data_IF_729407206656
#
_entry.id   IF_729407206656
#
_cell.length_a   1.000
_cell.length_b   1.000
_cell.length_c   1.000
_cell.angle_alpha   90.00
_cell.angle_beta   90.00
_cell.angle_gamma   90.00
#
_symmetry.space_group_name_H-M   'P 1'
#
loop_
_entity.id
_entity.type
_entity.pdbx_description
1 polymer ?
#
# COMPACT_ATOMS: atom_id res chain seq x y z
N UNK A 1 -3.48 14.63 -10.91
CA UNK A 1 -3.01 15.46 -9.01
C UNK A 1 -4.21 14.46 -7.80
N UNK A 2 -4.21 13.23 -7.25
CA UNK A 2 -4.88 12.35 -6.78
C UNK A 2 -5.16 13.63 -5.65
N UNK A 3 -6.97 13.51 -4.88
CA UNK A 3 -7.43 14.40 -4.08
C UNK A 3 -7.40 15.04 -2.69
N UNK A 4 -6.31 14.19 -2.37
CA UNK A 4 -5.37 14.45 -1.12
C UNK A 4 -4.15 14.82 -0.81
N UNK A 5 -3.56 15.13 -1.81
CA UNK A 5 -2.43 15.93 -2.32
C UNK A 5 -2.56 17.35 -2.30
N UNK A 6 -4.02 18.02 -1.66
CA UNK A 6 -4.47 19.17 -1.47
C UNK A 6 -4.10 19.77 -0.05
N UNK A 7 -3.77 18.32 0.84
CA UNK A 7 -4.65 18.47 2.54
C UNK A 7 -2.55 18.89 2.92
N UNK A 8 -2.85 19.97 3.71
CA UNK A 8 -1.34 20.30 4.00
C UNK A 8 -0.86 19.51 4.75
N UNK A 9 0.66 18.86 4.88
CA UNK A 9 1.45 18.23 6.14
C UNK A 9 1.78 19.39 6.99
N UNK A 10 1.60 18.82 7.97
CA UNK A 10 2.31 19.54 9.38
C UNK A 10 3.09 18.58 10.15
N UNK A 11 4.64 18.40 9.64
CA UNK A 11 5.32 17.49 9.81
C UNK A 11 5.43 17.92 11.25
N UNK A 12 5.43 16.39 11.77
CA UNK A 12 5.82 16.21 13.49
C UNK A 12 6.97 15.67 13.87
N UNK A 13 7.68 15.26 12.98
CA UNK A 13 9.41 14.75 12.83
C UNK A 13 9.11 13.21 14.13
N UNK A 14 8.25 12.58 13.91
CA UNK A 14 8.00 11.35 14.14
C UNK A 14 9.28 10.50 13.66
N UNK A 15 9.98 9.16 14.31
CA UNK A 15 11.24 8.85 13.64
C UNK A 15 11.03 7.83 12.75
N UNK A 16 11.08 7.52 11.87
CA UNK A 16 11.26 6.30 11.08
C UNK A 16 11.88 4.94 11.31
N UNK A 17 11.51 4.06 12.16
CA UNK A 17 12.06 2.73 12.64
C UNK A 17 11.56 2.03 12.64
N UNK A 18 13.12 0.91 12.37
CA UNK A 18 12.93 -0.56 12.00
C UNK A 18 11.22 -1.40 12.43
N UNK A 19 10.90 -2.20 11.57
CA UNK A 19 9.84 -3.39 12.04
C UNK A 19 10.20 -4.25 12.70
N UNK A 20 10.29 -4.92 14.08
CA UNK A 20 10.07 -6.18 14.67
C UNK A 20 9.37 -7.19 13.82
N UNK A 21 10.79 -7.95 12.42
CA UNK A 21 10.07 -9.37 11.94
C UNK A 21 9.44 -10.47 12.61
N UNK A 22 9.56 -10.60 13.82
CA UNK A 22 9.33 -12.03 14.36
C UNK A 22 8.10 -11.43 15.03
N UNK A 23 7.25 -10.13 14.96
CA UNK A 23 5.79 -10.13 14.83
C UNK A 23 4.98 -10.08 13.81
N UNK A 24 5.33 -10.28 12.58
CA UNK A 24 5.01 -10.34 11.44
C UNK A 24 5.53 -11.42 10.44
N UNK A 25 4.42 -11.87 9.34
CA UNK A 25 4.94 -12.35 8.23
C UNK A 25 5.91 -11.80 7.26
N UNK A 26 6.97 -11.87 6.65
CA UNK A 26 7.35 -11.18 5.80
C UNK A 26 7.70 -12.14 4.84
N UNK A 27 8.19 -11.66 3.91
CA UNK A 27 8.93 -12.33 2.44
C UNK A 27 10.24 -11.53 2.22
N UNK A 28 11.45 -13.25 2.13
CA UNK A 28 12.77 -12.47 1.95
C UNK A 28 13.27 -13.37 0.86
N UNK A 29 14.01 -12.40 -0.03
CA UNK A 29 14.14 -11.49 -0.11
C UNK A 29 12.72 -10.11 -0.38
N UNK A 30 12.49 -9.21 -0.21
CA UNK A 30 11.44 -8.12 -0.82
C UNK A 30 11.17 -8.89 -1.87
N UNK A 31 9.94 -8.54 -2.77
CA UNK A 31 8.76 -8.54 -3.60
C UNK A 31 9.64 -7.33 -4.76
N UNK A 32 9.73 -6.75 -4.48
CA UNK A 32 10.63 -5.67 -5.15
C UNK A 32 12.14 -5.56 -5.35
N UNK A 33 12.97 -5.87 -4.60
CA UNK A 33 14.46 -6.14 -4.30
C UNK A 33 14.10 -6.84 -5.14
N UNK A 34 13.83 -8.31 -5.19
CA UNK A 34 13.62 -9.69 -6.34
C UNK A 34 13.62 -8.90 -7.55
N UNK A 35 12.64 -7.86 -7.88
CA UNK A 35 12.90 -7.12 -9.54
C UNK A 35 13.99 -5.93 -9.69
N UNK A 36 14.72 -5.87 -8.64
CA UNK A 36 15.83 -5.35 -8.72
C UNK A 36 15.88 -3.82 -7.99
N UNK A 37 14.70 -3.32 -7.84
CA UNK A 37 14.71 -2.12 -6.75
C UNK A 37 15.53 -1.55 -5.84
N UNK A 38 16.07 -0.59 -6.01
CA UNK A 38 17.26 -0.01 -5.38
C UNK A 38 17.10 0.56 -3.65
N UNK A 39 16.79 -0.12 -3.10
CA UNK A 39 16.14 0.05 -1.55
C UNK A 39 17.65 0.50 -0.97
N UNK A 40 18.87 0.07 -1.27
CA UNK A 40 19.89 0.25 -1.01
C UNK A 40 20.84 1.69 -1.19
N UNK A 41 20.04 2.22 -2.09
CA UNK A 41 20.68 3.70 -1.95
C UNK A 41 19.68 4.76 -1.03
N UNK A 42 18.82 4.04 -0.40
CA UNK A 42 18.26 5.15 0.54
C UNK A 42 18.86 4.39 2.00
N UNK A 43 18.80 5.83 3.10
CA UNK A 43 19.41 5.28 4.27
C UNK A 43 19.67 4.28 5.38
N UNK A 44 17.55 4.03 5.38
CA UNK A 44 16.79 2.76 5.77
C UNK A 44 17.40 1.51 5.20
N UNK A 45 17.95 1.57 4.09
CA UNK A 45 18.50 -0.01 3.23
C UNK A 45 17.79 -1.18 3.22
N UNK A 46 16.62 -0.90 3.46
CA UNK A 46 15.16 -2.08 3.78
C UNK A 46 13.79 -1.48 3.40
N UNK A 47 12.95 -2.45 3.48
CA UNK A 47 11.53 -1.86 3.09
C UNK A 47 10.37 -1.79 4.29
N UNK A 48 11.47 -2.70 5.33
CA UNK A 48 10.44 -2.74 6.76
C UNK A 48 10.94 -1.52 7.90
N UNK A 49 10.48 -0.45 7.36
CA UNK A 49 10.72 0.47 8.42
C UNK A 49 9.04 1.55 8.46
N UNK A 50 9.20 1.87 9.53
CA UNK A 50 7.74 2.77 9.51
C UNK A 50 7.82 4.14 10.53
N UNK A 51 6.37 5.08 10.53
CA UNK A 51 7.07 5.85 11.65
C UNK A 51 6.62 4.96 13.55
N UNK A 52 7.32 5.70 13.93
CA UNK A 52 6.84 5.37 15.36
C UNK A 52 5.54 5.17 15.57
N UNK A 53 4.77 5.62 15.64
CA UNK A 53 3.47 5.60 16.11
C UNK A 53 2.85 4.67 14.80
N UNK A 54 2.95 4.87 13.73
CA UNK A 54 2.21 3.53 12.51
C UNK A 54 2.49 1.84 12.71
N UNK A 55 3.77 1.63 12.82
CA UNK A 55 4.05 0.34 13.55
C UNK A 55 3.64 0.34 15.20
N UNK A 56 3.12 1.25 16.00
CA UNK A 56 2.69 0.64 17.39
C UNK A 56 1.02 0.27 17.49
N UNK A 57 0.51 1.29 16.03
CA UNK A 57 -0.96 0.92 15.47
C UNK A 57 -0.92 -0.58 14.91
N UNK A 58 0.23 -1.06 13.92
CA UNK A 58 0.51 -2.16 13.46
C UNK A 58 0.79 -3.47 14.23
N UNK A 59 1.71 -3.26 15.05
CA UNK A 59 1.61 -4.07 16.19
C UNK A 59 0.23 -4.26 17.24
N UNK A 60 -0.72 -3.22 17.51
CA UNK A 60 -2.40 -3.24 17.72
C UNK A 60 -2.95 -4.29 17.03
N UNK A 61 -2.74 -4.43 15.88
CA UNK A 61 -3.80 -4.78 14.50
C UNK A 61 -3.23 -6.24 14.59
N UNK A 62 -2.22 -6.39 14.60
CA UNK A 62 -1.49 -7.73 14.93
C UNK A 62 -2.08 -8.59 16.17
N UNK A 63 -1.96 -8.11 17.39
CA UNK A 63 -2.94 -8.01 18.56
C UNK A 63 -4.18 -8.37 18.55
N UNK A 64 -5.15 -7.79 17.76
CA UNK A 64 -6.49 -7.97 17.64
C UNK A 64 -6.98 -9.27 16.65
N UNK A 65 -5.99 -9.45 15.32
CA UNK A 65 -5.96 -10.49 14.73
C UNK A 65 -5.41 -11.62 15.75
N UNK A 66 -4.61 -11.62 16.78
CA UNK A 66 -4.68 -13.01 17.54
C UNK A 66 -5.14 -13.05 18.38
N UNK A 67 -6.15 -12.22 18.95
CA UNK A 67 -7.32 -12.20 19.79
C UNK A 67 -8.44 -13.33 19.66
N UNK A 68 -8.50 -13.43 17.80
CA UNK A 68 -9.71 -14.10 17.09
C UNK A 68 -8.85 -15.09 16.43
N UNK A 69 -7.61 -14.96 16.05
CA UNK A 69 -7.15 -16.31 15.22
C UNK A 69 -5.55 -16.31 16.13
N UNK A 70 -5.34 -17.14 16.92
CA UNK A 70 -3.91 -16.61 17.57
C UNK A 70 -2.73 -17.21 17.26
N UNK A 71 -2.61 -18.15 15.78
CA UNK A 71 -1.87 -18.63 15.66
C UNK A 71 -1.79 -17.86 13.75
N UNK A 72 -2.49 -16.92 13.45
CA UNK A 72 -2.23 -15.96 12.10
C UNK A 72 -1.92 -14.95 13.00
N UNK A 73 -1.11 -14.35 11.31
CA UNK A 73 0.01 -13.31 11.00
C UNK A 73 -0.42 -12.38 9.75
N UNK A 74 -0.59 -11.20 10.66
CA UNK A 74 -0.25 -10.16 9.20
C UNK A 74 0.94 -10.06 8.74
N UNK A 75 0.85 -10.10 7.21
CA UNK A 75 2.11 -10.49 6.69
C UNK A 75 2.12 -9.06 6.33
N UNK A 76 3.47 -8.67 5.98
CA UNK A 76 4.04 -7.08 5.37
C UNK A 76 4.81 -7.37 4.16
N UNK A 77 3.67 -6.91 2.77
CA UNK A 77 4.24 -6.70 1.40
C UNK A 77 5.20 -5.89 1.23
N UNK A 78 4.78 -4.48 1.46
CA UNK A 78 5.64 -3.44 1.54
C UNK A 78 5.19 -2.25 2.50
N UNK A 79 6.39 -1.44 2.89
CA UNK A 79 5.76 -0.46 4.13
C UNK A 79 6.53 0.76 3.78
N UNK A 80 7.86 0.70 3.86
CA UNK A 80 8.66 2.23 3.82
C UNK A 80 9.04 2.28 2.00
N UNK A 81 9.18 2.81 1.54
CA UNK A 81 9.83 2.80 -0.16
C UNK A 81 10.18 4.67 -0.65
N UNK A 82 10.96 4.35 -0.83
CA UNK A 82 12.63 5.31 -1.04
C UNK A 82 11.59 6.29 -2.43
N UNK A 83 12.41 7.55 -2.93
CA UNK A 83 11.66 7.50 -4.21
C UNK A 83 12.21 7.12 -5.29
N UNK A 84 13.29 6.85 -5.30
CA UNK A 84 13.72 5.58 -5.95
C UNK A 84 13.45 4.44 -6.32
N UNK A 85 12.79 3.71 -5.43
CA UNK A 85 12.12 2.47 -5.29
C UNK A 85 10.60 2.93 -6.13
N UNK A 86 10.18 3.78 -5.25
CA UNK A 86 8.85 4.47 -6.33
C UNK A 86 8.39 4.50 -7.60
N UNK A 87 9.93 5.69 -8.13
CA UNK A 87 10.02 5.83 -9.34
C UNK A 87 10.33 4.04 -10.16
N UNK A 88 11.11 3.48 -9.73
CA UNK A 88 11.71 2.03 -10.17
C UNK A 88 10.29 1.34 -10.37
N UNK A 89 9.02 1.05 -9.65
CA UNK A 89 7.92 0.20 -9.53
C UNK A 89 7.05 0.58 -10.26
N UNK A 90 7.01 2.39 -10.97
CA UNK A 90 5.87 2.60 -11.64
C UNK A 90 6.29 2.71 -13.08
N UNK A 91 8.17 2.53 -13.27
CA UNK A 91 8.71 2.04 -14.46
C UNK A 91 8.47 0.70 -14.89
N UNK A 92 8.90 0.17 -13.86
CA UNK A 92 8.55 -1.59 -14.11
C UNK A 92 7.12 -1.68 -14.52
N UNK A 93 6.03 -1.46 -13.87
CA UNK A 93 4.53 -1.43 -13.99
C UNK A 93 4.09 -0.82 -15.35
N UNK A 94 4.69 0.16 -15.70
CA UNK A 94 4.69 0.63 -17.15
C UNK A 94 4.80 -0.24 -18.28
N UNK A 95 6.42 -0.77 -18.08
CA UNK A 95 6.45 -1.63 -19.21
C UNK A 95 5.80 -3.08 -19.17
N UNK A 96 6.07 -3.65 -17.99
CA UNK A 96 4.76 -4.75 -17.71
C UNK A 96 3.68 -4.80 -18.55
N UNK A 97 3.12 -3.36 -18.16
CA UNK A 97 1.23 -3.35 -19.30
C UNK A 97 1.25 -3.05 -20.46
N UNK A 98 2.56 -2.56 -20.83
CA UNK A 98 2.92 -2.21 -22.42
C UNK A 98 2.81 -3.86 -23.26
N UNK A 99 4.06 -4.68 -22.20
CA UNK A 99 4.05 -6.24 -22.79
C UNK A 99 2.91 -7.01 -22.64
N UNK A 100 1.98 -6.54 -21.41
CA UNK A 100 0.63 -6.95 -21.47
C UNK A 100 -0.58 -6.79 -22.61
N UNK A 101 -0.09 -5.35 -23.32
CA UNK A 101 -1.08 -5.59 -24.61
C UNK A 101 -0.15 -5.49 -25.69
N UNK A 102 0.45 -7.01 -25.80
CA UNK A 102 1.22 -7.46 -26.41
C UNK A 102 2.15 -6.18 -27.45
N UNK A 103 2.70 -5.17 -26.51
CA UNK A 103 3.37 -4.14 -27.00
C UNK A 103 5.36 -4.25 -26.93
N UNK A 104 6.11 -3.58 -27.28
CA UNK A 104 7.70 -3.41 -26.65
C UNK A 104 7.71 -1.64 -27.17
N UNK A 105 8.81 -1.63 -26.11
CA UNK A 105 8.72 -0.13 -26.00
C UNK A 105 9.58 0.30 -26.78
N UNK A 106 9.86 -0.43 -27.96
CA UNK A 106 10.22 0.60 -29.45
C UNK A 106 9.02 0.42 -30.13
N UNK A 107 7.76 -0.66 -30.20
CA UNK A 107 6.71 -0.61 -30.75
C UNK A 107 6.36 0.88 -31.54
N UNK A 108 5.80 0.70 -33.31
CA UNK A 108 5.56 2.06 -33.49
C UNK A 108 4.01 2.06 -33.26
N UNK A 109 3.42 1.11 -32.63
CA UNK A 109 1.87 1.09 -32.28
C UNK A 109 2.33 1.72 -30.66
N UNK A 110 3.30 1.99 -29.87
CA UNK A 110 3.60 2.72 -28.36
C UNK A 110 3.29 4.38 -29.04
N UNK A 111 2.44 4.80 -29.28
CA UNK A 111 2.45 6.17 -29.71
C UNK A 111 1.66 7.14 -28.47
N UNK A 112 2.46 8.21 -28.64
CA UNK A 112 2.71 9.18 -26.93
C UNK A 112 0.96 9.15 -25.97
N UNK A 113 -0.02 9.05 -27.00
CA UNK A 113 -1.21 8.62 -26.74
C UNK A 113 -1.75 7.24 -26.07
N UNK A 114 -0.41 6.21 -25.97
CA UNK A 114 -0.77 5.26 -26.05
C UNK A 114 0.28 4.94 -24.60
N UNK A 115 0.99 6.11 -25.02
CA UNK A 115 1.83 5.63 -23.48
C UNK A 115 0.90 6.38 -22.58
N UNK A 116 0.66 7.77 -22.64
CA UNK A 116 -0.12 8.50 -21.69
C UNK A 116 -1.31 7.65 -21.36
N UNK A 117 -2.10 6.68 -21.90
CA UNK A 117 -3.38 5.98 -21.43
C UNK A 117 -2.27 4.67 -20.59
N UNK A 118 -1.45 4.10 -20.72
CA UNK A 118 -1.00 3.39 -20.23
C UNK A 118 -0.66 4.01 -18.97
N UNK A 119 0.36 5.27 -18.50
CA UNK A 119 0.50 6.13 -17.42
C UNK A 119 -0.60 6.33 -16.35
N UNK A 120 -1.84 6.85 -17.22
CA UNK A 120 -2.59 6.86 -16.43
C UNK A 120 -3.50 5.95 -15.96
N UNK A 121 -3.31 4.55 -16.46
CA UNK A 121 -3.78 3.08 -15.73
C UNK A 121 -2.55 2.65 -14.85
N UNK A 122 -1.44 2.99 -14.94
CA UNK A 122 -0.54 2.73 -13.55
C UNK A 122 -0.91 3.84 -12.80
N UNK A 123 -0.96 5.45 -13.00
CA UNK A 123 -1.18 5.95 -11.86
C UNK A 123 -2.48 5.86 -11.23
N UNK A 124 -3.95 4.87 -11.56
CA UNK A 124 -4.56 4.51 -10.40
C UNK A 124 -4.01 3.71 -9.15
N UNK A 125 -2.74 2.99 -9.52
CA UNK A 125 -2.49 2.02 -8.10
C UNK A 125 -1.20 2.74 -7.65
N UNK A 126 -0.51 3.40 -8.64
CA UNK A 126 0.92 3.69 -8.10
C UNK A 126 0.74 5.41 -8.03
N UNK A 127 1.22 6.10 -7.00
CA UNK A 127 1.57 7.05 -6.68
C UNK A 127 2.58 7.61 -7.51
N UNK A 128 2.23 8.96 -8.40
CA UNK A 128 3.63 9.47 -8.86
C UNK A 128 4.67 9.51 -8.09
N UNK A 129 5.97 9.43 -8.20
CA UNK A 129 6.86 9.66 -7.65
C UNK A 129 7.15 11.52 -7.51
N UNK A 130 7.90 11.71 -6.17
CA UNK A 130 7.75 13.07 -5.73
C UNK A 130 9.00 13.32 -4.69
N UNK A 131 9.48 14.49 -4.98
CA UNK A 131 10.47 14.58 -4.22
C UNK A 131 9.90 15.94 -3.27
N UNK A 132 9.11 16.62 -3.67
CA UNK A 132 8.78 17.33 -2.91
C UNK A 132 7.89 16.78 -1.51
N UNK A 133 8.21 17.49 -0.25
CA UNK A 133 8.06 17.43 1.00
C UNK A 133 6.72 17.50 1.52
N UNK A 134 5.62 18.29 0.67
CA UNK A 134 4.32 18.44 0.63
C UNK A 134 3.25 17.75 -0.31
N UNK A 135 4.02 16.94 -1.35
CA UNK A 135 3.07 16.03 -2.01
C UNK A 135 4.20 14.47 -2.03
N UNK A 136 4.62 14.29 -1.12
CA UNK A 136 5.29 12.62 -1.27
C UNK A 136 4.22 11.44 -1.37
N UNK A 137 4.49 10.58 -2.64
CA UNK A 137 3.75 9.21 -2.60
C UNK A 137 3.69 8.80 -0.49
N UNK A 138 2.77 8.08 -0.75
CA UNK A 138 1.96 7.68 0.73
C UNK A 138 3.41 6.95 1.36
N UNK A 139 3.87 5.72 0.47
CA UNK A 139 4.76 4.94 1.26
C UNK A 139 6.48 5.35 1.68
N UNK A 140 6.71 6.32 0.68
CA UNK A 140 7.93 7.23 1.13
C UNK A 140 7.87 8.47 2.04
N UNK A 141 6.61 8.18 2.93
CA UNK A 141 6.42 9.12 4.59
C UNK A 141 6.46 8.12 5.58
N UNK A 142 6.67 7.08 5.36
CA UNK A 142 6.52 5.82 6.11
C UNK A 142 5.28 5.35 7.14
N UNK A 143 4.15 5.89 6.66
CA UNK A 143 2.77 6.10 6.92
C UNK A 143 1.85 4.97 6.33
N UNK A 144 2.24 4.45 5.60
CA UNK A 144 1.69 3.18 4.62
C UNK A 144 2.22 1.89 4.80
N UNK A 145 1.10 1.05 4.28
CA UNK A 145 1.80 -0.20 4.65
C UNK A 145 0.46 -0.77 3.85
N UNK A 146 1.39 -1.93 2.68
CA UNK A 146 0.74 -2.89 1.90
C UNK A 146 0.54 -4.68 2.94
N UNK A 147 -0.46 -4.90 3.15
CA UNK A 147 -0.53 -6.17 3.77
C UNK A 147 -1.63 -7.24 3.59
N UNK A 148 -1.37 -8.56 3.74
CA UNK A 148 -2.37 -9.37 3.83
C UNK A 148 -2.23 -10.51 5.01
N UNK A 149 -2.94 -11.37 4.67
CA UNK A 149 -2.96 -12.42 6.22
C UNK A 149 -2.27 -13.59 5.92
N UNK A 150 -1.66 -14.53 6.81
CA UNK A 150 -1.08 -15.97 6.99
C UNK A 150 -1.79 -16.20 7.81
N UNK A 151 -2.29 -17.85 7.66
CA UNK A 151 -3.08 -18.31 8.64
C UNK A 151 -1.97 -18.74 9.75
N UNK A 152 -2.89 -20.26 10.36
CA UNK A 152 -2.19 -21.01 10.96
C UNK A 152 -0.78 -22.11 10.75
N UNK A 153 -1.42 -22.49 9.10
CA UNK A 153 -0.58 -23.55 8.28
C UNK A 153 0.77 -22.42 7.80
N UNK A 154 0.66 -21.15 8.24
CA UNK A 154 2.07 -20.45 7.41
C UNK A 154 1.35 -20.14 5.82
N UNK A 155 0.13 -20.51 5.52
CA UNK A 155 0.11 -19.90 4.32
C UNK A 155 -0.55 -18.83 4.35
N UNK A 156 0.00 -17.58 3.06
CA UNK A 156 -0.92 -16.45 2.58
C UNK A 156 -2.56 -17.05 2.55
N UNK A 157 -3.40 -15.94 3.08
CA UNK A 157 -4.70 -15.95 3.15
C UNK A 157 -5.16 -15.45 1.69
N UNK A 158 -6.14 -16.05 0.90
CA UNK A 158 -5.88 -15.77 -0.89
C UNK A 158 -7.53 -14.84 -0.03
N UNK A 159 -7.26 -13.93 -0.67
CA UNK A 159 -7.96 -12.42 -1.37
C UNK A 159 -8.86 -12.18 -2.06
N UNK A 160 -8.30 -13.58 -3.39
CA UNK A 160 -9.40 -13.44 -4.69
C UNK A 160 -8.81 -12.32 -5.80
N UNK A 161 -7.38 -11.47 -5.33
CA UNK A 161 -6.52 -11.29 -6.36
C UNK A 161 -5.23 -10.73 -5.62
N UNK A 162 -4.19 -10.66 -6.17
CA UNK A 162 -3.00 -10.64 -5.58
C UNK A 162 -2.36 -8.96 -5.32
N UNK A 163 -1.52 -8.67 -4.88
CA UNK A 163 -1.36 -6.97 -4.25
C UNK A 163 -0.48 -7.09 -5.59
N UNK A 164 -0.93 -5.39 -5.69
CA UNK A 164 -0.51 -4.49 -7.15
C UNK A 164 -1.07 -5.19 -8.50
N UNK A 165 -2.34 -5.83 -8.54
CA UNK A 165 -3.55 -6.09 -9.38
C UNK A 165 -3.52 -4.58 -10.10
N UNK A 166 -3.72 -4.76 -11.50
CA UNK A 166 -3.91 -3.42 -11.90
C UNK A 166 -5.75 -3.84 -12.43
N UNK A 167 -6.34 -4.05 -11.55
CA UNK A 167 -7.85 -4.64 -11.73
C UNK A 167 -8.90 -4.20 -11.03
N UNK A 168 -10.03 -4.41 -11.36
CA UNK A 168 -11.22 -3.48 -10.21
C UNK A 168 -11.45 -4.69 -9.13
N UNK A 169 -10.88 -5.92 -9.41
CA UNK A 169 -10.82 -7.01 -8.60
C UNK A 169 -9.94 -6.78 -7.11
N UNK A 170 -9.05 -5.53 -7.43
CA UNK A 170 -8.30 -5.08 -6.34
C UNK A 170 -9.26 -4.23 -5.36
N UNK A 171 -10.71 -3.71 -5.79
CA UNK A 171 -11.16 -2.60 -5.05
C UNK A 171 -11.78 -3.51 -3.63
N UNK A 172 -11.55 -3.31 -2.45
CA UNK A 172 -11.89 -3.31 -1.68
C UNK A 172 -13.26 -4.27 -1.34
N UNK A 173 -14.58 -3.92 -2.12
CA UNK A 173 -15.32 -4.26 -1.85
C UNK A 173 -15.62 -5.24 -3.23
N UNK A 174 -14.93 -5.23 -3.83
CA UNK A 174 -15.21 -6.20 -5.16
C UNK A 174 -16.31 -7.69 -5.67
N UNK A 175 -15.94 -8.23 -4.35
CA UNK A 175 -16.57 -9.42 -3.79
C UNK A 175 -18.14 -9.44 -3.25
N UNK A 176 -18.37 -8.06 -2.66
CA UNK A 176 -19.02 -7.94 -1.79
C UNK A 176 -21.11 -8.21 -2.80
N UNK A 177 -21.35 -8.99 -2.12
CA UNK A 177 -22.78 -9.65 -2.70
C UNK A 177 -22.85 -10.76 -3.52
N UNK A 178 -21.20 -11.10 -3.98
CA UNK A 178 -21.33 -12.51 -4.73
C UNK A 178 -22.32 -13.59 -4.61
N UNK A 179 -22.65 -14.28 -5.29
CA UNK A 179 -23.32 -15.61 -5.03
C UNK A 179 -22.19 -17.15 -5.13
N UNK A 180 -20.64 -16.61 -5.94
CA UNK A 180 -19.87 -17.55 -5.82
C UNK A 180 -19.40 -17.98 -4.04
N UNK A 181 -19.53 -19.13 -3.73
CA UNK A 181 -18.86 -19.30 -2.66
C UNK A 181 -17.45 -19.17 -2.33
N UNK A 182 -16.67 -19.33 -3.43
CA UNK A 182 -15.11 -18.81 -3.21
C UNK A 182 -15.16 -17.13 -2.72
N UNK A 183 -15.90 -16.45 -3.83
CA UNK A 183 -15.80 -15.17 -3.77
C UNK A 183 -16.38 -14.60 -2.34
N UNK A 184 -17.23 -14.85 -1.97
CA UNK A 184 -17.66 -14.90 -1.04
C UNK A 184 -16.44 -15.11 0.50
N UNK A 185 -15.66 -16.11 0.73
CA UNK A 185 -14.27 -16.36 1.63
C UNK A 185 -13.64 -15.24 1.19
N UNK A 186 -13.35 -14.84 0.06
CA UNK A 186 -12.38 -13.52 -0.30
C UNK A 186 -12.74 -12.19 -0.06
N UNK A 187 -14.04 -12.12 0.02
CA UNK A 187 -14.78 -10.94 1.18
C UNK A 187 -14.87 -11.37 2.34
N UNK A 188 -14.77 -12.02 2.78
CA UNK A 188 -14.65 -12.24 4.62
C UNK A 188 -13.32 -12.10 4.98
N UNK A 189 -12.15 -12.39 3.87
CA UNK A 189 -10.75 -12.61 4.21
C UNK A 189 -10.43 -10.54 4.07
N UNK A 190 -10.55 -9.98 3.66
CA UNK A 190 -10.88 -8.55 3.31
C UNK A 190 -11.79 -7.79 4.29
N UNK A 191 -12.46 -8.41 4.79
CA UNK A 191 -13.68 -8.04 5.20
C UNK A 191 -13.11 -8.04 7.04
N UNK A 192 -12.41 -9.09 7.44
CA UNK A 192 -11.43 -9.33 8.63
C UNK A 192 -10.14 -8.46 8.95
N UNK A 193 -9.58 -8.33 7.05
CA UNK A 193 -8.06 -7.48 7.39
C UNK A 193 -8.61 -5.86 7.73
N UNK A 194 -9.44 -5.53 6.77
CA UNK A 194 -10.18 -4.35 7.01
C UNK A 194 -10.42 -3.72 9.07
N UNK A 195 -10.96 -4.91 8.84
CA UNK A 195 -11.53 -4.79 10.68
C UNK A 195 -10.73 -4.50 11.35
N UNK A 196 -9.95 -5.41 11.49
CA UNK A 196 -8.29 -5.14 12.26
C UNK A 196 -7.79 -3.77 12.08
N UNK A 197 -7.31 -3.62 10.64
CA UNK A 197 -6.53 -2.57 10.46
C UNK A 197 -6.99 -1.16 10.90
N UNK A 198 -8.50 -0.96 10.22
CA UNK A 198 -9.45 0.31 10.81
C UNK A 198 -9.18 0.73 12.10
N UNK A 199 -9.87 -0.68 12.77
CA UNK A 199 -9.97 -0.71 14.56
C UNK A 199 -8.62 -0.35 14.99
N UNK A 200 -7.68 0.01 14.75
CA UNK A 200 -6.49 0.90 15.12
C UNK A 200 -5.71 1.92 14.19
N UNK A 201 -6.87 2.78 13.86
CA UNK A 201 -6.98 3.79 13.44
C UNK A 201 -6.18 4.49 11.87
N UNK A 202 -5.88 3.44 10.96
CA UNK A 202 -6.03 2.87 9.66
C UNK A 202 -6.87 3.31 9.01
N UNK A 203 -6.68 3.80 7.73
CA UNK A 203 -7.66 4.04 6.82
C UNK A 203 -7.30 3.65 5.69
N UNK A 204 -8.51 2.58 4.83
CA UNK A 204 -8.28 1.73 3.88
C UNK A 204 -7.99 2.93 2.37
N UNK A 205 -7.06 2.62 1.76
CA UNK A 205 -7.19 2.99 0.23
C UNK A 205 -8.80 2.69 -0.63
N UNK A 206 -9.35 3.39 -1.37
CA UNK A 206 -10.79 3.32 -1.95
C UNK A 206 -10.22 2.28 -3.24
N UNK A 207 -9.08 1.77 -3.69
CA UNK A 207 -9.05 1.10 -4.90
C UNK A 207 -8.36 -0.39 -4.85
N UNK A 208 -7.74 -0.24 -3.40
CA UNK A 208 -6.76 -1.46 -2.91
C UNK A 208 -6.91 -2.09 -1.79
N UNK A 209 -7.47 -3.32 -1.81
CA UNK A 209 -7.84 -3.90 -0.77
C UNK A 209 -6.82 -4.16 0.76
N UNK A 210 -5.29 -3.89 0.71
CA UNK A 210 -4.50 -4.24 0.92
C UNK A 210 -3.66 -2.98 1.51
N UNK A 211 -3.74 -2.18 1.07
CA UNK A 211 -3.29 -0.67 0.72
C UNK A 211 -4.06 0.27 2.35
N UNK A 212 -3.11 0.49 3.54
CA UNK A 212 -3.63 1.20 5.13
C UNK A 212 -2.91 2.67 5.27
N UNK A 213 -3.04 3.35 5.17
CA UNK A 213 -2.12 4.26 6.05
C UNK A 213 -2.84 5.30 7.03
N UNK A 214 -1.57 5.99 7.77
CA UNK A 214 -2.16 6.62 9.40
C UNK A 214 -1.54 7.50 9.28
N UNK A 215 -1.95 8.76 9.39
CA UNK A 215 -1.29 9.89 9.64
C UNK A 215 -0.59 11.02 8.37
N UNK A 216 -0.52 10.26 6.93
CA UNK A 216 -0.37 11.15 5.84
C UNK A 216 -1.80 11.45 5.59
N UNK A 217 -1.20 12.20 3.95
CA UNK A 217 -2.48 12.70 3.48
C UNK A 217 -3.68 12.15 3.13
N UNK A 218 -3.28 11.08 2.85
CA UNK A 218 -4.41 9.90 2.25
C UNK A 218 -5.30 9.82 3.47
N UNK A 219 -5.08 8.92 4.51
CA UNK A 219 -5.01 9.11 5.96
C UNK A 219 -6.85 10.16 6.41
N UNK A 220 -5.31 11.23 6.46
CA UNK A 220 -6.40 13.00 6.32
C UNK A 220 -7.76 13.26 5.89
N UNK A 221 -7.49 12.96 4.06
CA UNK A 221 -8.21 13.19 3.84
C UNK A 221 -9.62 11.99 3.86
N UNK A 222 -9.32 11.08 3.66
CA UNK A 222 -10.21 9.67 4.11
C UNK A 222 -11.25 10.19 5.31
N UNK A 223 -10.09 10.01 6.58
CA UNK A 223 -10.91 10.65 8.16
C UNK A 223 -11.79 11.73 7.98
N UNK A 224 -11.48 13.18 7.42
CA UNK A 224 -11.99 13.89 6.92
C UNK A 224 -13.28 13.80 6.46
N UNK A 225 -13.25 12.90 5.26
CA UNK A 225 -14.91 12.50 4.66
C UNK A 225 -15.64 11.33 5.96
N UNK A 226 -15.34 11.00 6.48
CA UNK A 226 -15.89 9.72 7.70
C UNK A 226 -15.89 11.12 8.47
N UNK A 227 -15.84 12.42 8.82
CA UNK A 227 -16.10 12.93 10.29
C UNK A 227 -16.88 14.48 9.54
N UNK A 228 -17.44 14.22 8.35
CA UNK A 228 -18.40 15.15 8.47
C UNK A 228 -17.71 16.25 7.38
N UNK A 229 -16.74 16.31 7.25
CA UNK A 229 -15.54 17.05 6.28
C UNK A 229 -14.77 17.72 7.33
N UNK A 230 -14.89 17.53 8.92
CA UNK A 230 -13.79 18.42 9.68
C UNK A 230 -12.45 18.25 9.29
N UNK A 231 -11.63 19.28 9.56
CA UNK A 231 -10.02 19.37 8.92
C UNK A 231 -9.28 18.39 10.25
N UNK A 232 -8.64 17.24 9.25
CA UNK A 232 -7.81 16.43 10.03
C UNK A 232 -6.59 16.85 9.01
N UNK A 233 -5.39 16.98 10.37
CA UNK A 233 -3.75 17.25 10.07
C UNK A 233 -3.23 15.84 9.17
N UNK A 234 -2.21 16.22 8.49
CA UNK A 234 -1.58 15.23 8.05
C UNK A 234 -0.19 15.20 8.74
N UNK A 235 0.33 14.43 8.47
CA UNK A 235 1.49 14.80 10.07
C UNK A 235 2.73 14.05 9.31
N UNK A 236 2.96 13.42 8.40
CA UNK A 236 4.50 12.73 8.01
C UNK A 236 4.54 13.06 6.39
N UNK A 237 5.76 13.82 6.13
CA UNK A 237 6.39 14.60 4.89
C UNK A 237 7.16 13.34 4.34
N UNK A 238 7.75 13.57 3.35
CA UNK A 238 8.41 12.59 2.80
C UNK A 238 9.97 12.40 3.64
N UNK A 239 10.05 11.07 4.27
CA UNK A 239 11.39 10.72 4.72
C UNK A 239 12.47 11.22 4.34
N UNK A 240 13.27 12.09 4.91
CA UNK A 240 14.98 12.78 4.04
C UNK A 240 16.15 11.75 4.27
#
# INVERSE_FOLDING_TARGET
MKPYQKIKIQECHEPLIPIPLEKFATESPHPYEKLGAPYHLSPANSPYFLRQKVLDSLIAAQTKLQQKYPSWHIQIFDAYRPIAVQQFMVDYTFVETVKAEGLTLDSPELTEAKRQEILELVYQFWAAPSLNPATPPPHSTGAAVDVTLVDANGKTVDMGSPIDELSPRSYPNHFLGSKNEEAQKYNQHRQLLAEVMLSVGFQQHQQEWWHFSLGDQMWAWLTSKENGESEVVARYGRVN
#
